data_IF_674088327920
#
_entry.id   IF_674088327920
#
_cell.length_a   1.000
_cell.length_b   1.000
_cell.length_c   1.000
_cell.angle_alpha   90.00
_cell.angle_beta   90.00
_cell.angle_gamma   90.00
#
_symmetry.space_group_name_H-M   'P 1'
#
loop_
_entity.id
_entity.type
_entity.pdbx_description
1 polymer ?
#
# COMPACT_ATOMS: atom_id res chain seq x y z
N UNK A 1 29.92 -1.44 -51.06
CA UNK A 1 30.53 -0.46 -49.61
C UNK A 1 29.18 -0.12 -49.27
N UNK A 2 28.32 0.04 -49.72
CA UNK A 2 26.67 1.03 -49.21
C UNK A 2 25.99 0.05 -48.42
N UNK A 3 25.75 -1.03 -48.37
CA UNK A 3 25.09 -2.41 -48.38
C UNK A 3 25.70 -2.15 -46.14
N UNK A 4 26.80 -2.13 -46.00
CA UNK A 4 27.52 -1.90 -44.52
C UNK A 4 27.24 -0.99 -43.50
N UNK A 5 25.90 0.01 -44.21
CA UNK A 5 26.05 1.55 -43.33
C UNK A 5 24.56 1.33 -42.52
N UNK A 6 23.77 0.08 -43.06
CA UNK A 6 22.40 0.14 -42.61
C UNK A 6 22.14 -0.66 -40.90
N UNK A 7 23.47 -1.42 -40.82
CA UNK A 7 23.31 -2.04 -39.78
C UNK A 7 23.25 -1.40 -38.10
N UNK A 8 23.99 -0.31 -38.24
CA UNK A 8 24.11 0.54 -37.19
C UNK A 8 22.75 1.58 -36.44
N UNK A 9 22.13 1.68 -36.76
CA UNK A 9 20.61 2.32 -36.75
C UNK A 9 19.81 1.47 -35.99
N UNK A 10 19.83 0.77 -34.93
CA UNK A 10 19.06 -0.34 -34.45
C UNK A 10 19.42 -0.99 -32.93
N UNK A 11 20.49 0.08 -32.33
CA UNK A 11 20.45 -0.10 -30.96
C UNK A 11 19.75 1.75 -30.76
N UNK A 12 18.12 1.65 -30.65
CA UNK A 12 17.58 2.45 -29.82
C UNK A 12 18.37 2.55 -28.54
N UNK A 13 19.29 3.01 -27.82
CA UNK A 13 18.62 3.21 -25.77
C UNK A 13 17.92 3.41 -25.89
N UNK A 14 16.67 2.84 -25.60
CA UNK A 14 16.07 3.14 -24.53
C UNK A 14 16.69 3.43 -23.46
N UNK A 15 16.51 5.36 -23.61
CA UNK A 15 17.21 6.06 -22.12
C UNK A 15 15.58 5.32 -21.22
N UNK A 16 15.83 4.57 -19.82
CA UNK A 16 15.34 4.55 -19.12
C UNK A 16 15.30 5.91 -18.42
N UNK A 17 14.50 6.38 -17.89
CA UNK A 17 14.40 7.18 -16.85
C UNK A 17 15.01 7.12 -15.99
N UNK A 18 15.86 7.38 -15.28
CA UNK A 18 16.68 7.41 -13.64
C UNK A 18 15.95 6.74 -13.13
N UNK A 19 14.56 6.43 -12.51
CA UNK A 19 14.01 5.74 -11.76
C UNK A 19 13.14 5.11 -12.16
N UNK A 20 11.91 3.70 -11.67
CA UNK A 20 10.66 3.41 -12.35
C UNK A 20 10.08 3.49 -11.08
N UNK A 21 8.72 3.43 -10.93
CA UNK A 21 7.69 3.35 -10.01
C UNK A 21 6.62 2.34 -10.45
N UNK A 22 6.48 0.67 -9.95
CA UNK A 22 5.27 0.18 -10.68
C UNK A 22 4.65 -0.05 -8.97
N UNK A 23 3.21 0.42 -9.08
CA UNK A 23 2.44 -0.58 -8.04
C UNK A 23 0.77 -0.68 -9.03
N UNK A 24 0.04 -1.19 -7.70
CA UNK A 24 -1.61 -1.91 -8.48
C UNK A 24 -2.47 -0.99 -8.98
N UNK A 25 -2.19 1.03 -9.02
CA UNK A 25 -2.89 1.51 -9.69
C UNK A 25 -1.81 3.25 -9.75
N UNK A 26 -3.12 3.77 -10.80
CA UNK A 26 -1.90 4.33 -11.64
C UNK A 26 -1.89 6.01 -10.22
N UNK A 27 -2.60 6.05 -9.99
CA UNK A 27 -2.62 7.14 -8.78
C UNK A 27 -1.52 6.77 -7.84
N UNK A 28 -1.37 5.95 -7.67
CA UNK A 28 -0.42 5.61 -6.46
C UNK A 28 0.78 5.43 -7.15
N UNK A 29 1.09 5.21 -8.30
CA UNK A 29 2.32 4.93 -9.09
C UNK A 29 2.68 6.48 -9.49
N UNK A 30 1.68 7.66 -9.68
CA UNK A 30 2.17 8.88 -10.08
C UNK A 30 2.39 8.99 -8.72
N UNK A 31 2.04 8.64 -7.42
CA UNK A 31 2.34 9.73 -6.16
C UNK A 31 4.27 9.11 -6.04
N UNK A 32 4.36 7.95 -6.13
CA UNK A 32 5.37 7.74 -6.35
C UNK A 32 6.64 8.54 -7.40
N UNK A 33 6.13 8.75 -8.57
CA UNK A 33 6.99 9.54 -9.09
C UNK A 33 6.96 10.92 -8.92
N UNK A 34 5.78 11.72 -8.09
CA UNK A 34 5.97 13.17 -7.86
C UNK A 34 7.11 13.41 -6.34
N UNK A 35 6.95 12.14 -5.60
CA UNK A 35 8.26 12.19 -5.01
C UNK A 35 9.85 12.00 -5.60
N UNK A 36 9.87 10.97 -6.26
CA UNK A 36 11.39 10.87 -7.17
C UNK A 36 11.25 12.20 -7.69
N UNK A 37 10.41 13.02 -8.79
CA UNK A 37 10.41 13.82 -9.19
C UNK A 37 10.57 15.28 -8.22
N UNK A 38 10.35 15.05 -7.10
CA UNK A 38 10.79 16.36 -5.47
C UNK A 38 12.12 16.24 -5.28
N UNK A 39 13.02 15.33 -5.37
CA UNK A 39 14.12 14.82 -4.71
C UNK A 39 14.19 13.81 -3.80
N UNK A 40 13.06 13.20 -3.70
CA UNK A 40 13.07 12.20 -2.69
C UNK A 40 13.97 11.13 -3.46
N UNK A 41 14.14 9.66 -2.14
CA UNK A 41 14.58 8.63 -2.96
C UNK A 41 13.29 7.64 -3.02
N UNK A 42 13.77 6.20 -3.17
CA UNK A 42 13.25 5.49 -3.83
C UNK A 42 12.02 4.74 -2.06
N UNK A 43 12.88 5.19 -1.09
CA UNK A 43 11.89 4.47 0.08
C UNK A 43 10.99 5.87 0.21
N UNK A 44 10.97 7.11 -0.03
CA UNK A 44 10.54 8.05 -0.02
C UNK A 44 9.20 8.14 -1.10
N UNK A 45 9.11 7.40 -1.85
CA UNK A 45 8.62 7.22 -2.93
C UNK A 45 7.43 6.20 -2.53
N UNK A 46 8.37 4.92 -2.01
CA UNK A 46 7.93 3.69 -1.68
C UNK A 46 6.64 4.08 -0.25
N UNK A 47 6.97 4.92 0.30
CA UNK A 47 6.35 5.22 1.27
C UNK A 47 4.84 6.33 0.96
N UNK A 48 4.72 7.18 -0.27
CA UNK A 48 4.29 7.69 -0.56
C UNK A 48 3.07 6.66 -1.55
N UNK A 49 3.59 5.86 -2.66
CA UNK A 49 2.74 4.76 -2.72
C UNK A 49 1.71 4.17 -1.92
N UNK A 50 2.22 3.64 -0.93
CA UNK A 50 2.01 2.71 0.00
C UNK A 50 0.33 3.67 0.68
N UNK A 51 0.38 4.82 1.23
CA UNK A 51 -0.70 5.78 1.76
C UNK A 51 -1.21 6.03 0.39
N UNK A 52 -1.01 5.98 -0.81
CA UNK A 52 -1.67 6.61 -2.08
C UNK A 52 -3.12 4.65 -2.45
N UNK A 53 -1.69 3.94 -2.18
CA UNK A 53 -2.68 2.74 -2.05
C UNK A 53 -3.59 2.54 -1.32
N UNK A 54 -3.34 2.82 0.43
CA UNK A 54 -4.36 3.04 1.28
C UNK A 54 -5.90 3.55 0.76
N UNK A 55 -5.66 4.88 0.02
CA UNK A 55 -6.60 5.71 -0.25
C UNK A 55 -7.53 4.72 -2.19
N UNK A 56 -6.53 4.50 -2.35
CA UNK A 56 -7.25 4.01 -4.21
C UNK A 56 -7.31 2.32 -4.24
N UNK A 57 -6.99 1.39 -3.44
CA UNK A 57 -6.94 0.43 -3.53
C UNK A 57 -7.09 -0.12 -2.00
N UNK A 58 -7.91 0.24 -1.03
CA UNK A 58 -8.33 0.09 0.00
C UNK A 58 -8.34 -1.62 0.59
N UNK A 59 -8.83 -2.36 -0.33
CA UNK A 59 -9.10 -3.76 -0.09
C UNK A 59 -8.01 -4.54 -0.06
N UNK A 60 -6.75 -3.79 -0.31
CA UNK A 60 -4.66 -4.92 -0.40
C UNK A 60 -4.10 -3.74 0.39
N UNK A 61 -4.04 -2.84 0.20
CA UNK A 61 -3.59 -1.54 0.83
C UNK A 61 -3.97 -0.45 1.78
N UNK A 62 -3.74 -0.48 3.13
CA UNK A 62 -4.42 0.15 3.77
C UNK A 62 -3.89 0.48 5.21
N UNK A 63 -4.27 1.43 5.66
CA UNK A 63 -3.74 1.65 7.43
C UNK A 63 -3.70 0.82 8.27
N UNK A 64 -5.00 -0.20 8.17
CA UNK A 64 -5.08 -1.19 9.26
C UNK A 64 -4.28 -2.79 8.78
N UNK A 65 -3.60 -2.47 8.01
CA UNK A 65 -2.61 -4.17 7.44
C UNK A 65 -1.64 -3.62 8.24
N UNK A 66 -0.66 -4.44 7.38
CA UNK A 66 1.12 -4.28 7.20
C UNK A 66 1.39 -4.94 6.24
N UNK A 67 2.67 -5.41 6.09
CA UNK A 67 3.33 -5.77 4.83
C UNK A 67 4.70 -6.28 5.25
N UNK A 68 5.54 -6.36 4.23
CA UNK A 68 7.00 -6.44 4.20
C UNK A 68 7.62 -6.10 3.47
N UNK A 69 8.85 -5.48 3.73
CA UNK A 69 9.76 -4.64 2.63
C UNK A 69 11.00 -5.63 2.46
N UNK A 70 11.53 -5.60 1.32
CA UNK A 70 13.09 -6.06 0.78
C UNK A 70 13.75 -5.08 -0.13
N UNK A 71 14.85 -4.32 -0.09
CA UNK A 71 15.43 -3.63 -0.07
C UNK A 71 16.73 -3.73 -0.44
N UNK A 72 17.47 -2.90 -1.29
CA UNK A 72 18.98 -2.78 -1.45
C UNK A 72 19.20 -1.23 -1.70
N UNK A 73 20.21 -0.71 -1.03
CA UNK A 73 20.34 0.38 -0.78
C UNK A 73 21.48 0.93 -1.86
N UNK A 74 21.84 2.16 -1.76
CA UNK A 74 22.37 3.11 -2.67
C UNK A 74 24.06 2.81 -2.51
N UNK A 75 24.37 1.99 -1.35
CA UNK A 75 26.04 1.12 -0.68
C UNK A 75 25.62 -0.51 -1.75
N UNK A 76 25.03 -1.33 -1.58
CA UNK A 76 24.48 -2.30 -2.19
C UNK A 76 24.34 -3.09 -1.46
N UNK A 77 23.62 -3.03 -0.11
CA UNK A 77 23.50 -3.13 0.78
C UNK A 77 21.91 -3.76 0.92
N UNK A 78 21.78 -5.33 1.31
CA UNK A 78 20.41 -5.69 1.10
C UNK A 78 19.62 -5.78 2.64
N UNK A 79 18.57 -5.56 2.79
CA UNK A 79 18.03 -6.11 3.77
C UNK A 79 16.16 -6.20 3.59
N UNK A 80 15.74 -6.29 5.06
CA UNK A 80 14.03 -6.56 4.89
C UNK A 80 13.27 -6.18 6.18
N UNK A 81 12.34 -5.94 6.30
CA UNK A 81 11.62 -5.49 7.38
C UNK A 81 10.28 -6.15 6.93
N UNK A 82 10.14 -6.54 8.42
CA UNK A 82 8.79 -7.50 8.39
C UNK A 82 8.20 -6.37 9.58
N UNK A 83 6.66 -5.90 8.65
CA UNK A 83 5.71 -4.81 9.54
C UNK A 83 4.20 -5.62 9.50
N UNK A 84 4.34 -6.74 9.38
CA UNK A 84 2.98 -7.90 9.32
C UNK A 84 2.18 -7.12 10.58
N UNK A 85 1.13 -7.52 10.71
CA UNK A 85 -0.20 -7.57 11.64
C UNK A 85 0.39 -8.51 12.92
N UNK A 86 0.30 -7.98 13.81
CA UNK A 86 0.07 -9.48 14.83
C UNK A 86 -1.30 -9.30 15.88
N UNK A 87 -0.97 -10.67 16.33
CA UNK A 87 -1.83 -11.10 17.11
C UNK A 87 -2.24 -10.22 18.58
N UNK A 88 -3.65 -9.55 18.96
CA UNK A 88 -3.63 -8.93 20.15
C UNK A 88 -2.87 -9.56 21.25
N UNK A 89 -2.63 -8.88 22.40
CA UNK A 89 -1.99 -9.56 23.75
C UNK A 89 -2.91 -9.93 24.65
N UNK A 90 -4.32 -10.51 23.94
CA UNK A 90 -5.17 -11.21 24.80
C UNK A 90 -5.62 -12.54 24.31
N UNK A 91 -5.01 -12.49 22.82
CA UNK A 91 -5.42 -13.47 21.93
C UNK A 91 -4.89 -14.65 22.62
N UNK A 92 -5.83 -16.33 22.88
CA UNK A 92 -5.43 -17.12 23.28
C UNK A 92 -6.04 -18.39 21.82
N UNK A 93 -5.38 -19.27 22.24
CA UNK A 93 -5.75 -20.58 21.16
C UNK A 93 -7.78 -20.81 21.49
N UNK A 94 -8.09 -20.45 22.12
CA UNK A 94 -9.53 -21.06 21.99
C UNK A 94 -10.67 -19.65 21.83
N UNK A 95 -10.08 -18.58 21.35
CA UNK A 95 -10.75 -17.09 21.75
C UNK A 95 -11.50 -17.47 20.13
N UNK A 96 -11.70 -18.56 19.36
CA UNK A 96 -13.06 -18.75 18.18
C UNK A 96 -14.03 -19.83 18.40
N UNK A 97 -13.93 -20.16 19.95
CA UNK A 97 -14.26 -21.73 20.22
C UNK A 97 -16.15 -21.66 21.23
N UNK A 98 -16.67 -22.35 20.91
CA UNK A 98 -17.39 -21.93 21.99
C UNK A 98 -17.13 -22.86 23.59
N UNK A 99 -18.05 -22.60 24.34
CA UNK A 99 -17.59 -23.71 25.58
C UNK A 99 -17.56 -25.16 25.53
N UNK A 100 -18.03 -25.61 23.97
CA UNK A 100 -18.32 -27.34 23.99
C UNK A 100 -16.78 -27.38 22.89
N UNK A 101 -15.63 -26.75 22.76
CA UNK A 101 -14.57 -26.45 22.12
C UNK A 101 -15.28 -26.33 20.39
N UNK A 102 -16.60 -25.76 19.55
CA UNK A 102 -16.93 -25.96 18.51
C UNK A 102 -16.54 -24.96 17.80
N UNK A 103 -15.97 -24.09 16.66
CA UNK A 103 -15.76 -23.22 16.49
C UNK A 103 -17.07 -22.24 16.15
N UNK A 104 -16.94 -21.12 16.15
CA UNK A 104 -18.36 -20.07 16.52
C UNK A 104 -18.46 -19.82 15.02
N UNK A 105 -18.83 -19.81 13.65
CA UNK A 105 -18.97 -19.39 12.80
C UNK A 105 -18.76 -18.05 12.35
N UNK A 106 -18.05 -17.15 11.46
CA UNK A 106 -17.86 -15.98 11.34
C UNK A 106 -16.63 -14.99 12.26
N UNK A 107 -16.84 -15.48 13.82
CA UNK A 107 -15.97 -14.95 14.49
C UNK A 107 -14.16 -14.75 14.32
N UNK A 108 -14.14 -15.09 13.24
CA UNK A 108 -12.35 -15.56 12.78
C UNK A 108 -12.33 -14.29 11.49
N UNK A 109 -13.42 -14.34 11.16
CA UNK A 109 -13.34 -13.27 9.95
C UNK A 109 -14.21 -12.32 9.98
N UNK A 110 -15.38 -11.96 10.75
CA UNK A 110 -15.86 -11.11 10.84
C UNK A 110 -15.84 -10.03 12.44
N UNK A 111 -15.96 -8.86 12.57
CA UNK A 111 -16.05 -7.75 13.90
C UNK A 111 -14.58 -7.98 14.30
N UNK A 112 -14.82 -7.24 15.70
CA UNK A 112 -13.56 -6.87 16.21
C UNK A 112 -12.31 -8.20 16.42
N UNK A 113 -12.68 -9.21 16.79
CA UNK A 113 -12.30 -10.35 17.01
C UNK A 113 -11.08 -10.47 16.03
N UNK A 114 -11.77 -10.59 14.70
CA UNK A 114 -10.65 -10.95 13.64
C UNK A 114 -9.97 -9.82 13.06
N UNK A 115 -9.55 -8.81 13.67
CA UNK A 115 -8.89 -7.62 13.79
C UNK A 115 -7.56 -8.05 14.31
N UNK A 116 -5.95 -8.23 13.56
CA UNK A 116 -5.15 -7.99 13.90
C UNK A 116 -4.68 -6.39 14.28
N UNK A 117 -3.65 -6.51 15.14
CA UNK A 117 -2.97 -5.26 15.58
C UNK A 117 -1.88 -5.01 14.40
N UNK A 118 -2.39 -3.68 13.35
CA UNK A 118 -1.75 -3.14 12.57
C UNK A 118 -0.34 -2.90 12.14
N UNK A 119 0.28 -2.78 11.38
CA UNK A 119 1.97 -2.99 11.04
C UNK A 119 1.81 -1.63 10.23
N UNK A 120 1.79 -1.24 9.33
CA UNK A 120 1.65 -0.38 8.33
C UNK A 120 1.89 0.95 9.21
N UNK A 121 1.51 1.71 9.47
CA UNK A 121 2.05 2.76 9.89
C UNK A 121 3.22 3.03 10.43
N UNK A 122 3.36 1.73 11.99
CA UNK A 122 4.83 1.71 12.45
C UNK A 122 5.98 1.46 11.56
N UNK A 123 5.75 0.33 10.24
CA UNK A 123 6.76 0.09 9.33
C UNK A 123 6.99 1.19 8.48
N UNK A 124 6.23 2.19 7.95
CA UNK A 124 6.85 3.14 7.54
C UNK A 124 7.22 4.04 7.69
N UNK A 125 6.80 4.93 8.93
CA UNK A 125 7.43 5.52 10.17
C UNK A 125 8.94 4.54 10.04
N UNK A 126 9.13 3.68 10.69
CA UNK A 126 10.37 2.68 10.78
C UNK A 126 11.30 3.08 9.11
N UNK A 127 10.87 2.89 8.04
CA UNK A 127 11.40 3.22 6.92
C UNK A 127 11.96 4.55 7.12
N UNK A 128 11.07 5.37 7.47
CA UNK A 128 10.89 6.62 7.16
C UNK A 128 12.70 7.25 7.54
N UNK A 129 12.24 6.95 8.94
CA UNK A 129 13.12 7.25 10.07
C UNK A 129 14.74 6.66 9.51
N UNK A 130 14.47 5.29 9.23
CA UNK A 130 15.99 4.89 8.56
C UNK A 130 16.82 5.64 7.66
N UNK A 131 15.69 5.12 6.31
CA UNK A 131 16.09 5.88 5.16
C UNK A 131 15.23 7.03 4.38
N UNK A 132 14.80 7.66 4.86
CA UNK A 132 13.92 8.73 4.55
C UNK A 132 14.73 10.21 4.37
N UNK A 133 14.74 11.02 3.12
CA UNK A 133 15.52 12.18 2.06
C UNK A 133 14.42 13.35 2.67
N UNK A 134 13.60 13.34 2.23
CA UNK A 134 12.19 14.59 2.55
C UNK A 134 11.73 14.92 3.55
N UNK A 135 10.77 16.00 3.57
CA UNK A 135 9.92 15.53 4.66
C UNK A 135 8.55 15.04 4.70
N UNK A 136 7.99 14.59 5.63
CA UNK A 136 6.66 13.89 6.13
C UNK A 136 5.80 14.52 5.24
N UNK A 137 5.59 15.87 5.49
CA UNK A 137 4.71 16.65 4.79
C UNK A 137 4.61 16.39 3.11
N UNK A 138 5.27 16.44 2.40
CA UNK A 138 5.94 16.26 1.45
C UNK A 138 5.10 14.69 0.57
N UNK A 139 5.78 13.74 1.56
CA UNK A 139 5.42 12.01 1.39
C UNK A 139 4.37 11.88 1.90
N UNK A 140 3.56 12.61 2.35
CA UNK A 140 2.11 12.23 2.73
C UNK A 140 0.88 13.32 1.82
N UNK A 141 1.38 13.96 1.14
CA UNK A 141 0.79 15.14 0.30
C UNK A 141 -0.24 14.44 -0.65
N UNK A 142 0.35 13.32 -1.73
CA UNK A 142 -0.29 12.99 -2.64
C UNK A 142 -1.42 12.17 -2.14
N UNK A 143 -0.98 11.43 -1.38
CA UNK A 143 -2.11 10.50 -0.15
C UNK A 143 -3.66 11.06 0.07
N UNK A 144 -3.05 12.44 0.96
CA UNK A 144 -4.13 13.59 0.87
C UNK A 144 -5.00 14.25 0.27
N UNK A 145 -4.23 14.45 -0.55
CA UNK A 145 -4.57 14.91 -1.89
C UNK A 145 -5.69 14.00 -2.64
N UNK A 146 -5.74 12.49 -2.72
CA UNK A 146 -6.32 11.91 -3.04
C UNK A 146 -7.62 11.72 -2.22
N UNK A 147 -7.43 11.16 -0.65
CA UNK A 147 -8.72 11.34 0.01
C UNK A 147 -9.21 12.31 0.01
N UNK A 148 -8.56 13.65 -0.28
CA UNK A 148 -9.85 14.31 0.05
C UNK A 148 -10.17 15.15 -1.38
N UNK A 149 -9.61 15.14 -2.47
CA UNK A 149 -10.58 14.64 -3.78
C UNK A 149 -10.91 14.00 -4.36
N UNK A 150 -10.92 12.72 -3.79
CA UNK A 150 -11.41 11.66 -4.57
C UNK A 150 -10.71 10.74 -6.18
N UNK A 151 -10.64 9.66 -6.31
CA UNK A 151 -10.12 9.91 -7.73
C UNK A 151 -11.43 8.54 -8.83
N UNK A 152 -10.83 8.00 -9.69
CA UNK A 152 -11.53 7.80 -10.71
C UNK A 152 -11.65 6.13 -10.70
N UNK A 153 -12.55 5.54 -10.33
CA UNK A 153 -12.64 3.98 -10.20
C UNK A 153 -12.74 3.44 -11.36
N UNK A 154 -12.43 2.50 -11.30
CA UNK A 154 -12.34 1.18 -12.65
C UNK A 154 -13.63 0.72 -12.48
N UNK A 155 -13.95 0.24 -13.79
CA UNK A 155 -15.72 -0.62 -13.40
C UNK A 155 -15.40 -1.82 -12.26
N UNK A 156 -14.00 -2.63 -12.72
CA UNK A 156 -13.72 -3.31 -11.56
C UNK A 156 -13.86 -3.45 -9.95
N UNK A 157 -13.20 -1.96 -9.90
CA UNK A 157 -13.52 -1.12 -8.31
C UNK A 157 -14.85 -1.22 -8.24
N UNK A 158 -15.52 -0.36 -9.33
CA UNK A 158 -16.59 0.03 -8.54
C UNK A 158 -17.93 -0.93 -8.92
N UNK A 159 -17.76 -2.12 -8.97
CA UNK A 159 -18.30 -3.25 -9.01
C UNK A 159 -17.94 -4.03 -7.49
N UNK A 160 -16.73 -4.24 -7.50
CA UNK A 160 -16.07 -4.69 -5.93
C UNK A 160 -16.94 -3.78 -5.11
N UNK A 161 -16.78 -2.71 -4.77
CA UNK A 161 -17.16 -1.59 -3.88
C UNK A 161 -19.07 -1.66 -3.45
N UNK A 162 -19.50 -2.03 -4.69
CA UNK A 162 -21.16 -1.97 -4.62
C UNK A 162 -21.18 -3.48 -3.82
N UNK A 163 -20.87 -4.54 -4.45
CA UNK A 163 -20.88 -5.78 -4.00
C UNK A 163 -20.99 -5.57 -2.61
N UNK A 164 -19.63 -5.07 -1.19
CA UNK A 164 -19.36 -4.97 -0.52
C UNK A 164 -20.16 -4.16 0.03
N UNK A 165 -20.60 -3.17 -0.28
CA UNK A 165 -21.36 -1.92 0.55
C UNK A 165 -22.33 -2.72 1.44
N UNK A 166 -23.09 -3.88 1.34
CA UNK A 166 -24.33 -3.45 2.76
C UNK A 166 -23.47 -4.59 3.43
N UNK A 167 -22.56 -5.49 3.71
CA UNK A 167 -21.83 -5.99 4.51
C UNK A 167 -21.01 -4.75 5.34
N UNK A 168 -20.09 -3.85 4.56
CA UNK A 168 -19.61 -2.80 5.32
C UNK A 168 -20.86 -2.09 6.38
N UNK A 169 -21.63 -1.69 5.41
CA UNK A 169 -23.05 -0.91 6.41
C UNK A 169 -23.93 -1.93 7.65
N UNK A 170 -23.60 -3.40 7.63
CA UNK A 170 -23.98 -4.21 8.14
C UNK A 170 -22.95 -3.87 9.45
N UNK A 171 -21.94 -4.39 9.32
CA UNK A 171 -20.78 -4.45 10.34
C UNK A 171 -20.54 -3.05 11.16
N UNK A 172 -20.40 -1.95 10.39
CA UNK A 172 -20.03 -0.90 10.88
C UNK A 172 -21.36 0.10 11.34
N UNK A 173 -21.09 1.22 12.16
CA UNK A 173 -21.64 2.61 12.79
C UNK A 173 -22.20 3.32 11.31
N UNK A 174 -22.72 3.04 10.63
CA UNK A 174 -23.14 4.32 9.31
C UNK A 174 -23.22 5.53 10.03
N UNK A 175 -23.35 6.21 11.14
CA UNK A 175 -23.33 7.46 11.73
C UNK A 175 -21.84 8.39 10.65
N UNK A 176 -20.81 7.24 10.35
CA UNK A 176 -19.42 8.41 9.77
C UNK A 176 -19.85 7.77 8.43
N UNK A 177 -20.53 7.41 8.01
CA UNK A 177 -20.58 7.46 6.27
C UNK A 177 -21.42 8.15 5.69
N UNK A 178 -22.40 8.99 6.72
CA UNK A 178 -23.27 9.66 6.17
C UNK A 178 -23.70 10.86 6.28
N UNK A 179 -22.11 12.06 5.93
CA UNK A 179 -21.79 12.59 5.11
C UNK A 179 -21.51 13.07 3.75
#
# INVERSE_FOLDING_TARGET
LIFLLILIISCNENYYEEYAVVSATKEATNAGIKILEQGGNAFDAMIAVDLALAVTYPNAGNLGGGGFMVYIDSSGQSGSLDFREKAPKKSHSSMYLDENGEVITGLSYEGALSVGVPGTVAGLFEVYKKFGSISLDKIFEPAIYLAKNGHSLTKKQSKLYNDYKPKILELNDTSLFSK
#
